data_IF_104679973410
#
_entry.id   IF_104679973410
#
_cell.length_a   1.000
_cell.length_b   1.000
_cell.length_c   1.000
_cell.angle_alpha   90.00
_cell.angle_beta   90.00
_cell.angle_gamma   90.00
#
_symmetry.space_group_name_H-M   'P 1'
#
loop_
_entity.id
_entity.type
_entity.pdbx_description
1 polymer ?
#
# COMPACT_ATOMS: atom_id res chain seq x y z
N UNK A 1 11.61 27.94 -4.57
CA UNK A 1 10.74 27.48 -3.85
C UNK A 1 9.41 26.64 -3.74
N UNK A 2 9.47 25.44 -3.85
CA UNK A 2 8.67 24.20 -4.37
C UNK A 2 7.05 24.94 -4.22
N UNK A 3 6.39 24.44 -4.76
CA UNK A 3 4.94 24.89 -4.63
C UNK A 3 4.53 23.72 -4.18
N UNK A 4 4.12 23.69 -2.61
CA UNK A 4 3.55 22.47 -2.00
C UNK A 4 2.04 22.50 -2.29
N UNK A 5 1.24 22.19 -3.04
CA UNK A 5 -0.67 22.33 -3.15
C UNK A 5 -1.08 20.42 -2.53
N UNK A 6 -1.65 20.91 -1.40
CA UNK A 6 -2.47 20.00 -0.82
C UNK A 6 -3.86 20.12 -1.31
N UNK A 7 -4.14 18.46 -1.93
CA UNK A 7 -5.29 18.00 -1.94
C UNK A 7 -6.25 17.08 -1.57
N UNK A 8 -7.51 16.93 -0.48
CA UNK A 8 -8.02 16.45 0.28
C UNK A 8 -8.87 15.98 -0.64
N UNK A 9 -9.90 14.65 -0.66
CA UNK A 9 -10.15 13.68 -1.05
C UNK A 9 -10.98 12.94 -0.12
N UNK A 10 -10.78 13.11 1.12
CA UNK A 10 -11.19 11.89 2.56
C UNK A 10 -12.39 12.72 2.94
N UNK A 11 -13.49 12.11 2.88
CA UNK A 11 -14.73 12.24 3.64
C UNK A 11 -14.93 11.95 5.19
N UNK A 12 -15.19 13.25 5.90
CA UNK A 12 -15.47 12.97 7.31
C UNK A 12 -17.10 13.16 7.64
N UNK A 13 -17.41 12.53 8.85
CA UNK A 13 -18.26 12.97 9.21
C UNK A 13 -18.00 14.29 10.48
N UNK A 14 -19.73 14.79 11.12
CA UNK A 14 -19.21 15.92 11.70
C UNK A 14 -18.60 16.10 13.21
N UNK A 15 -18.29 14.71 13.72
CA UNK A 15 -17.38 14.24 14.45
C UNK A 15 -15.72 14.14 14.13
N UNK A 16 -15.47 14.51 12.03
CA UNK A 16 -14.53 13.83 12.00
C UNK A 16 -13.57 12.75 11.79
N UNK A 17 -14.66 11.81 11.70
CA UNK A 17 -14.56 10.16 11.74
C UNK A 17 -14.74 10.13 10.35
N UNK A 18 -13.67 9.32 9.82
CA UNK A 18 -13.65 8.71 8.01
C UNK A 18 -14.93 7.97 8.00
N UNK A 19 -15.94 8.22 7.08
CA UNK A 19 -17.18 7.80 7.11
C UNK A 19 -17.09 6.24 6.37
N UNK A 20 -15.97 5.78 5.69
CA UNK A 20 -15.61 4.87 5.18
C UNK A 20 -14.57 3.53 6.46
N UNK A 21 -14.26 4.12 6.97
CA UNK A 21 -13.76 3.57 8.17
C UNK A 21 -14.83 2.86 9.03
N UNK A 22 -15.52 3.84 9.51
CA UNK A 22 -16.96 3.14 10.03
C UNK A 22 -17.76 2.50 9.24
N UNK A 23 -18.41 2.58 8.09
CA UNK A 23 -18.75 1.28 7.23
C UNK A 23 -17.97 0.27 7.17
N UNK A 24 -16.55 0.09 6.86
CA UNK A 24 -16.04 -1.09 7.13
C UNK A 24 -16.07 -1.60 7.85
N UNK A 25 -15.85 -0.92 9.04
CA UNK A 25 -15.62 -2.06 10.64
C UNK A 25 -16.70 -2.55 10.68
N UNK A 26 -17.79 -2.07 10.64
CA UNK A 26 -19.35 -2.20 10.87
C UNK A 26 -19.43 -3.62 9.84
N UNK A 27 -19.52 -3.26 8.52
CA UNK A 27 -19.62 -4.35 7.31
C UNK A 27 -18.90 -5.55 7.71
N UNK A 28 -17.62 -5.32 8.19
CA UNK A 28 -16.52 -6.59 8.40
C UNK A 28 -16.85 -7.08 9.34
N UNK A 29 -17.24 -6.39 10.45
CA UNK A 29 -17.20 -7.45 11.64
C UNK A 29 -18.76 -8.39 11.72
N UNK A 30 -19.59 -7.87 10.85
CA UNK A 30 -20.69 -8.37 10.35
C UNK A 30 -20.64 -10.10 9.59
N UNK A 31 -19.24 -9.91 8.82
CA UNK A 31 -19.93 -11.44 8.18
C UNK A 31 -18.96 -12.40 8.99
N UNK A 32 -19.15 -13.39 8.13
CA UNK A 32 -18.79 -14.82 8.84
C UNK A 32 -17.77 -14.77 9.21
N UNK A 33 -16.69 -14.87 8.25
CA UNK A 33 -15.68 -14.63 8.47
C UNK A 33 -15.35 -13.23 8.74
N UNK A 34 -15.01 -12.80 9.92
CA UNK A 34 -14.79 -11.45 10.25
C UNK A 34 -13.56 -10.47 9.80
N UNK A 35 -14.02 -9.43 8.68
CA UNK A 35 -12.72 -8.66 8.31
C UNK A 35 -12.48 -7.29 8.32
N UNK A 36 -11.44 -6.87 8.37
CA UNK A 36 -10.92 -5.59 8.00
C UNK A 36 -10.43 -4.94 7.10
N UNK A 37 -10.09 -3.92 6.27
CA UNK A 37 -9.55 -3.59 4.84
C UNK A 37 -7.96 -3.15 6.12
N UNK A 38 -6.93 -3.96 5.16
CA UNK A 38 -5.37 -3.54 5.68
C UNK A 38 -5.30 -1.67 5.86
N UNK A 39 -6.04 -0.85 4.83
CA UNK A 39 -5.61 0.48 4.85
C UNK A 39 -6.20 1.33 5.85
N UNK A 40 -6.92 0.38 7.10
CA UNK A 40 -7.10 0.80 7.82
C UNK A 40 -6.10 0.91 9.31
N UNK A 41 -4.72 0.62 9.21
CA UNK A 41 -3.78 0.08 9.67
C UNK A 41 -2.94 1.67 10.69
N UNK A 42 -3.31 2.39 8.68
CA UNK A 42 -2.49 3.76 8.63
C UNK A 42 -2.83 5.19 9.43
N UNK A 43 -2.74 4.47 10.48
CA UNK A 43 -3.02 6.30 11.44
C UNK A 43 -1.93 6.74 11.79
N UNK A 44 -1.41 7.65 12.74
CA UNK A 44 -0.53 8.07 13.37
C UNK A 44 0.61 7.01 13.78
N UNK A 45 -0.64 6.28 15.17
CA UNK A 45 0.43 5.28 15.28
C UNK A 45 0.75 3.80 14.33
N UNK A 46 0.31 3.81 13.68
CA UNK A 46 0.05 2.22 12.59
C UNK A 46 0.89 2.75 11.62
N UNK A 47 0.69 4.37 10.95
CA UNK A 47 2.22 4.79 10.09
C UNK A 47 3.60 4.75 10.92
N UNK A 48 3.46 4.83 12.40
CA UNK A 48 5.40 4.61 12.83
C UNK A 48 5.61 3.39 13.21
N UNK A 49 4.80 2.75 13.35
CA UNK A 49 4.93 1.09 14.06
C UNK A 49 5.22 0.51 12.35
N UNK A 50 4.24 0.84 11.38
CA UNK A 50 5.34 0.20 10.01
C UNK A 50 6.53 0.71 9.79
N UNK A 51 7.00 2.01 10.24
CA UNK A 51 8.49 2.34 9.82
C UNK A 51 9.15 1.67 10.20
N UNK A 52 8.95 1.18 11.76
CA UNK A 52 9.43 0.11 12.44
C UNK A 52 9.61 -1.17 11.90
N UNK A 53 8.40 -1.53 11.70
CA UNK A 53 8.51 -3.05 11.06
C UNK A 53 9.31 -3.31 9.35
N UNK A 54 9.75 -2.15 8.80
CA UNK A 54 11.01 -1.54 7.48
C UNK A 54 12.12 -1.93 7.86
N UNK A 55 12.19 -1.23 9.36
CA UNK A 55 13.70 -1.76 10.06
C UNK A 55 13.90 -3.05 10.11
N UNK A 56 13.12 -3.67 10.73
CA UNK A 56 13.06 -5.27 10.91
C UNK A 56 14.00 -6.10 9.87
N UNK A 57 15.01 -6.81 10.84
CA UNK A 57 15.65 -7.77 9.98
C UNK A 57 14.97 -9.13 9.64
N UNK A 58 13.78 -9.33 9.79
CA UNK A 58 12.81 -10.27 9.58
C UNK A 58 11.81 -9.60 8.14
N UNK A 59 12.00 -7.91 8.16
CA UNK A 59 11.18 -7.86 7.02
C UNK A 59 11.65 -7.00 5.62
N UNK A 60 12.19 -8.37 4.87
CA UNK A 60 13.25 -8.06 3.99
C UNK A 60 12.70 -7.16 2.78
N UNK A 61 11.05 -6.98 2.33
CA UNK A 61 10.15 -6.74 1.18
C UNK A 61 11.33 -4.69 0.88
N UNK A 62 11.14 -4.27 1.79
CA UNK A 62 11.83 -2.68 2.06
C UNK A 62 13.25 -2.98 1.33
N UNK A 63 14.37 -3.71 2.21
CA UNK A 63 15.50 -4.29 1.92
C UNK A 63 15.70 -4.39 0.28
N UNK A 64 15.26 -5.68 -0.18
CA UNK A 64 15.16 -6.22 -1.20
C UNK A 64 14.87 -4.75 -2.51
N UNK A 65 13.49 -4.32 -2.36
CA UNK A 65 13.62 -3.34 -3.30
C UNK A 65 14.38 -1.92 -3.27
N UNK A 66 14.62 -1.22 -2.00
CA UNK A 66 16.24 -0.25 -1.61
C UNK A 66 17.22 -1.14 -2.71
N UNK A 67 17.31 -2.01 -2.46
CA UNK A 67 18.64 -2.47 -2.86
C UNK A 67 18.71 -2.59 -4.73
N UNK A 68 17.78 -2.86 -5.35
CA UNK A 68 17.08 -3.03 -6.27
C UNK A 68 16.81 -1.76 -7.24
N UNK A 69 16.25 -0.77 -6.52
CA UNK A 69 16.16 0.93 -6.98
C UNK A 69 17.41 1.25 -7.36
N UNK A 70 18.65 0.88 -6.35
CA UNK A 70 19.65 1.72 -6.36
C UNK A 70 20.73 0.34 -7.18
N UNK A 71 20.41 -0.56 -6.97
CA UNK A 71 21.39 -1.34 -7.92
C UNK A 71 21.52 -1.14 -9.58
N UNK A 72 20.13 -0.75 -10.02
CA UNK A 72 19.32 -0.82 -11.56
C UNK A 72 19.21 0.32 -11.73
N UNK A 73 19.52 1.62 -10.69
CA UNK A 73 18.87 2.90 -10.73
C UNK A 73 19.35 3.46 -12.40
N UNK A 74 20.71 3.50 -13.08
CA UNK A 74 20.70 3.74 -14.33
C UNK A 74 20.10 2.94 -15.59
N UNK A 75 19.91 1.72 -15.43
CA UNK A 75 19.13 1.01 -16.05
C UNK A 75 17.45 1.06 -16.00
N UNK A 76 17.12 1.79 -15.09
CA UNK A 76 15.81 2.20 -14.60
C UNK A 76 15.43 3.81 -15.38
N UNK A 77 16.16 4.31 -14.80
CA UNK A 77 16.82 5.35 -15.22
C UNK A 77 16.29 5.76 -17.17
N UNK A 78 17.14 4.78 -17.75
CA UNK A 78 17.08 4.97 -19.27
C UNK A 78 16.04 4.32 -19.86
N UNK A 79 15.24 3.12 -19.00
CA UNK A 79 13.73 2.36 -19.33
C UNK A 79 12.64 3.57 -19.57
N UNK A 80 12.75 4.53 -18.29
CA UNK A 80 12.01 5.66 -18.19
C UNK A 80 11.84 6.61 -19.05
N UNK A 81 12.96 7.09 -18.86
CA UNK A 81 13.31 8.58 -19.65
C UNK A 81 12.85 9.65 -18.71
N UNK A 82 13.61 11.11 -18.62
CA UNK A 82 13.53 12.12 -18.13
C UNK A 82 12.01 13.06 -18.34
N UNK A 83 11.90 13.90 -17.65
CA UNK A 83 10.92 14.92 -17.78
C UNK A 83 9.24 14.07 -17.17
N UNK A 84 9.11 12.87 -16.47
CA UNK A 84 7.70 12.71 -16.15
C UNK A 84 7.25 12.94 -15.04
N UNK A 85 5.94 13.19 -14.88
CA UNK A 85 5.24 13.12 -13.86
C UNK A 85 5.20 12.06 -12.96
N UNK A 86 5.64 11.79 -11.89
CA UNK A 86 5.93 10.68 -11.09
C UNK A 86 4.84 10.71 -10.20
N UNK A 87 3.78 9.58 -10.00
CA UNK A 87 2.58 9.84 -9.31
C UNK A 87 2.79 8.36 -8.29
N UNK A 88 3.27 8.91 -6.96
CA UNK A 88 3.70 7.39 -6.05
C UNK A 88 2.08 6.96 -5.46
N UNK A 89 1.64 5.50 -5.26
CA UNK A 89 0.40 5.43 -4.52
C UNK A 89 1.01 4.27 -3.55
N UNK A 90 0.39 5.33 -1.92
CA UNK A 90 0.91 5.07 -0.85
C UNK A 90 2.00 4.92 -1.03
N UNK A 91 2.30 6.60 -0.42
CA UNK A 91 4.02 7.22 -0.66
C UNK A 91 4.44 7.02 0.71
N UNK A 92 3.41 6.70 2.05
CA UNK A 92 4.15 6.88 3.29
C UNK A 92 4.95 7.48 3.37
N UNK A 93 6.40 7.32 4.21
CA UNK A 93 7.30 8.08 4.55
C UNK A 93 8.03 8.20 3.71
N UNK A 94 8.19 7.69 2.22
CA UNK A 94 8.75 8.40 1.02
C UNK A 94 10.28 7.91 0.74
N UNK A 95 10.37 6.67 1.75
CA UNK A 95 11.75 6.66 2.08
C UNK A 95 12.88 6.01 0.68
N UNK A 96 11.87 5.33 0.00
CA UNK A 96 12.44 4.73 -1.42
C UNK A 96 12.83 5.69 -2.27
N UNK A 97 11.12 6.66 -2.29
CA UNK A 97 11.00 7.79 -3.33
C UNK A 97 12.73 8.65 -4.07
N UNK A 98 13.54 9.10 -2.59
CA UNK A 98 14.60 9.63 -3.30
C UNK A 98 15.41 8.98 -4.01
N UNK A 99 15.46 7.50 -4.40
CA UNK A 99 16.36 6.54 -5.15
C UNK A 99 16.17 6.82 -6.36
N UNK A 100 14.33 6.88 -7.00
CA UNK A 100 14.02 7.19 -7.72
C UNK A 100 14.27 8.28 -8.72
N UNK A 101 13.72 9.23 -7.93
CA UNK A 101 13.66 11.17 -8.12
C UNK A 101 15.45 11.30 -8.35
N UNK A 102 16.33 10.49 -7.84
CA UNK A 102 17.73 10.98 -8.37
C UNK A 102 17.91 10.69 -9.81
N UNK A 103 17.39 9.16 -9.72
CA UNK A 103 17.87 8.96 -11.16
C UNK A 103 17.24 9.54 -12.15
N UNK A 104 15.94 9.50 -12.39
CA UNK A 104 14.91 9.56 -13.38
C UNK A 104 15.03 11.27 -13.70
N UNK A 105 14.95 12.40 -13.05
CA UNK A 105 15.22 13.54 -13.48
C UNK A 105 13.84 13.91 -13.52
N UNK A 106 12.92 13.84 -12.81
CA UNK A 106 11.33 14.08 -13.41
C UNK A 106 11.10 15.53 -13.23
N UNK A 107 9.96 16.10 -13.75
CA UNK A 107 9.26 17.26 -13.85
C UNK A 107 8.26 17.43 -12.78
N UNK A 108 7.76 16.78 -12.17
CA UNK A 108 6.88 16.48 -10.95
C UNK A 108 6.87 15.40 -10.30
N UNK A 109 6.59 15.54 -9.04
CA UNK A 109 6.10 14.77 -8.21
C UNK A 109 4.98 14.52 -6.93
N UNK A 110 4.16 13.32 -7.30
CA UNK A 110 2.61 13.60 -6.87
C UNK A 110 2.40 12.47 -5.82
N UNK A 111 3.20 12.51 -4.57
CA UNK A 111 2.46 11.42 -3.25
C UNK A 111 0.85 11.50 -3.26
N UNK A 112 0.30 10.37 -3.04
CA UNK A 112 -0.72 9.88 -3.00
C UNK A 112 -1.02 8.58 -1.47
N UNK A 113 -1.36 9.50 -0.68
CA UNK A 113 -1.72 8.81 0.89
C UNK A 113 -2.97 9.07 1.37
N UNK A 114 -3.03 7.82 1.69
CA UNK A 114 -4.80 8.35 3.05
C UNK A 114 -4.19 8.84 4.12
N UNK A 115 -3.44 9.21 4.99
CA UNK A 115 -2.16 9.38 6.38
C UNK A 115 -2.36 11.03 5.60
N UNK A 116 -3.12 12.23 5.73
CA UNK A 116 -2.90 13.17 5.35
C UNK A 116 -1.56 14.19 6.36
N UNK A 117 -1.61 13.62 7.77
CA UNK A 117 -0.58 14.91 8.09
C UNK A 117 0.77 13.64 8.00
N UNK A 118 1.13 12.42 7.55
CA UNK A 118 2.45 11.86 7.57
C UNK A 118 3.06 12.14 6.08
N UNK A 119 1.74 12.57 5.35
CA UNK A 119 1.69 12.97 3.73
C UNK A 119 2.55 14.02 3.66
N UNK A 120 1.79 15.07 4.54
CA UNK A 120 2.57 16.13 4.60
C UNK A 120 3.98 16.62 5.10
N UNK A 121 3.92 15.81 6.06
CA UNK A 121 5.85 15.90 6.85
C UNK A 121 6.40 14.91 5.72
N UNK A 122 6.19 14.07 4.78
CA UNK A 122 7.27 13.38 4.01
C UNK A 122 7.45 14.33 2.53
N UNK A 123 6.29 15.19 2.69
CA UNK A 123 6.47 15.82 1.13
C UNK A 123 7.41 17.14 1.40
N UNK A 124 7.07 17.95 2.52
CA UNK A 124 8.09 18.93 2.96
C UNK A 124 9.72 18.44 2.68
N UNK A 125 9.80 17.43 3.65
CA UNK A 125 10.95 16.92 3.79
C UNK A 125 11.32 16.34 2.52
N UNK A 126 10.98 15.95 1.42
CA UNK A 126 11.36 15.87 -0.39
C UNK A 126 11.38 17.37 -0.66
N UNK A 127 10.59 18.18 -0.44
CA UNK A 127 10.42 19.38 -1.59
C UNK A 127 12.17 20.19 -0.86
N UNK A 128 12.51 19.88 0.69
CA UNK A 128 13.73 20.36 0.97
C UNK A 128 15.03 19.47 0.22
N UNK A 129 14.70 18.41 0.09
CA UNK A 129 15.86 17.60 -0.90
C UNK A 129 16.02 18.07 -1.98
N UNK A 130 14.71 17.96 -2.52
CA UNK A 130 14.66 18.55 -4.27
C UNK A 130 14.17 19.79 -4.69
N UNK A 131 14.89 20.96 -4.14
CA UNK A 131 14.30 22.55 -4.16
C UNK A 131 13.79 22.89 -5.21
N UNK A 132 13.61 21.97 -6.60
CA UNK A 132 13.63 22.90 -7.65
C UNK A 132 12.22 22.03 -8.45
N UNK A 133 12.17 21.03 -7.77
CA UNK A 133 10.77 19.89 -7.93
C UNK A 133 9.89 20.37 -7.80
N UNK A 134 8.29 20.25 -8.33
CA UNK A 134 6.83 20.67 -8.22
C UNK A 134 6.48 19.26 -7.67
N UNK A 135 5.83 19.76 -5.89
CA UNK A 135 5.44 18.21 -5.28
C UNK A 135 4.12 19.16 -5.19
N UNK A 136 3.49 18.08 -5.29
CA UNK A 136 2.17 17.97 -5.37
C UNK A 136 1.18 16.67 -4.24
N UNK A 137 1.07 16.78 -3.16
CA UNK A 137 0.67 15.98 -1.97
C UNK A 137 -1.39 15.85 -2.63
N UNK A 138 -1.36 14.26 -2.74
CA UNK A 138 -2.80 13.78 -2.77
C UNK A 138 -3.44 13.30 -1.61
N UNK A 139 -4.20 13.81 -0.50
CA UNK A 139 -4.50 13.43 0.90
C UNK A 139 -5.66 12.71 0.26
N UNK A 140 -5.76 11.11 -0.34
CA UNK A 140 -6.62 10.08 -0.91
C UNK A 140 -6.76 8.49 -0.48
N UNK A 141 -7.78 8.06 -0.45
CA UNK A 141 -7.70 6.65 -0.83
C UNK A 141 -7.31 5.91 -2.28
N UNK A 142 -6.05 5.73 -2.78
CA UNK A 142 -5.52 5.59 -3.75
C UNK A 142 -6.23 4.10 -4.62
N UNK A 143 -7.27 3.44 -3.79
CA UNK A 143 -7.67 2.34 -4.12
C UNK A 143 -9.11 3.02 -4.64
N UNK A 144 -9.71 4.04 -4.34
CA UNK A 144 -10.63 4.70 -5.51
C UNK A 144 -10.41 5.76 -6.56
N UNK A 145 -11.48 6.02 -7.60
CA UNK A 145 -10.72 6.87 -8.24
C UNK A 145 -10.64 8.46 -7.45
N UNK A 146 -9.33 8.82 -8.14
CA UNK A 146 -8.82 10.02 -7.87
C UNK A 146 -8.31 11.28 -8.83
N UNK A 147 -8.42 12.27 -8.58
CA UNK A 147 -8.48 13.61 -9.25
C UNK A 147 -6.71 14.05 -9.24
N UNK A 148 -6.20 13.39 -10.75
CA UNK A 148 -4.68 14.03 -10.48
C UNK A 148 -4.43 15.60 -11.08
N UNK A 149 -3.55 16.78 -9.93
CA UNK A 149 -3.60 18.13 -10.27
C UNK A 149 -3.01 18.38 -11.71
N UNK A 150 -4.28 19.08 -12.15
CA UNK A 150 -4.00 20.02 -13.31
C UNK A 150 -2.71 20.40 -13.85
N UNK A 151 -1.99 20.64 -13.25
CA UNK A 151 -0.59 20.91 -13.61
C UNK A 151 0.07 19.87 -14.10
N UNK A 152 0.26 18.63 -13.90
CA UNK A 152 0.86 17.62 -14.48
C UNK A 152 0.07 16.91 -15.22
N UNK A 153 -1.27 17.36 -15.73
CA UNK A 153 -1.78 16.67 -16.99
C UNK A 153 -1.37 16.60 -18.37
N UNK A 154 -0.16 17.81 -18.80
CA UNK A 154 0.30 17.71 -20.38
C UNK A 154 1.45 16.69 -20.08
N UNK A 155 2.36 16.58 -18.79
CA UNK A 155 2.98 15.62 -18.90
C UNK A 155 3.21 14.12 -19.08
N UNK A 156 4.12 13.46 -19.40
CA UNK A 156 4.41 11.97 -19.54
C UNK A 156 4.20 11.50 -18.25
N UNK A 157 3.59 10.60 -17.67
CA UNK A 157 3.87 9.78 -16.05
C UNK A 157 4.16 8.77 -15.91
N UNK A 158 4.72 8.54 -15.02
CA UNK A 158 4.63 7.49 -14.28
C UNK A 158 4.13 6.64 -13.16
N UNK A 159 3.43 6.31 -13.00
CA UNK A 159 3.13 5.46 -11.73
C UNK A 159 4.13 4.81 -10.89
N UNK A 160 4.26 5.08 -9.58
CA UNK A 160 4.98 4.63 -8.86
C UNK A 160 4.05 3.71 -7.52
N UNK A 161 4.74 2.67 -7.74
CA UNK A 161 4.02 1.38 -6.88
C UNK A 161 4.44 0.77 -6.07
N UNK A 162 5.18 0.93 -4.73
CA UNK A 162 6.32 0.19 -4.07
C UNK A 162 6.26 -0.50 -3.11
N UNK A 163 6.19 -1.25 -2.82
CA UNK A 163 6.50 -2.09 -0.96
C UNK A 163 5.47 -3.40 -1.36
N UNK A 164 5.00 -4.21 -2.59
CA UNK A 164 4.66 -4.75 -3.02
C UNK A 164 2.75 -4.33 -2.63
N UNK A 165 2.87 -3.39 -2.21
CA UNK A 165 1.10 -3.01 -1.58
C UNK A 165 -0.05 -3.37 -2.46
N UNK A 166 0.60 -3.69 -4.17
CA UNK A 166 -0.82 -4.50 -4.44
C UNK A 166 -1.02 -6.02 -4.28
N UNK A 167 -0.17 -6.42 -3.51
CA UNK A 167 -0.26 -7.63 -2.48
C UNK A 167 -1.27 -7.60 -1.51
N UNK A 168 -1.94 -6.44 -1.09
CA UNK A 168 -2.82 -6.77 0.10
C UNK A 168 -4.49 -6.56 -0.42
N UNK A 169 -4.36 -6.79 -2.02
CA UNK A 169 -6.02 -6.99 -2.04
C UNK A 169 -5.66 -8.43 -3.17
N UNK A 170 -7.02 -8.86 -2.91
CA UNK A 170 -7.60 -9.94 -4.15
C UNK A 170 -7.45 -9.84 -5.30
N UNK A 171 -6.78 -10.90 -6.40
CA UNK A 171 -6.69 -10.01 -7.52
C UNK A 171 -8.02 -9.86 -8.45
N UNK A 172 -9.21 -9.79 -7.93
CA UNK A 172 -10.18 -8.52 -8.83
C UNK A 172 -9.71 -7.04 -8.62
N UNK A 173 -9.79 -7.02 -6.93
CA UNK A 173 -9.81 -5.69 -6.40
C UNK A 173 -8.44 -5.42 -6.97
N UNK A 174 -6.97 -5.56 -7.10
CA UNK A 174 -6.16 -5.48 -8.00
C UNK A 174 -5.93 -5.15 -9.19
N UNK A 175 -6.64 -6.23 -10.18
CA UNK A 175 -6.96 -5.31 -11.44
C UNK A 175 -7.80 -4.34 -11.70
N UNK A 176 -9.02 -4.49 -11.15
CA UNK A 176 -9.62 -3.26 -11.04
C UNK A 176 -8.73 -1.77 -10.92
N UNK A 177 -7.99 -1.93 -9.59
CA UNK A 177 -6.92 -0.71 -9.06
C UNK A 177 -6.30 -0.56 -10.34
N UNK A 178 -5.68 -1.54 -10.81
CA UNK A 178 -4.68 -1.46 -12.05
C UNK A 178 -5.16 -0.26 -12.94
N UNK A 179 -6.42 -0.83 -13.91
CA UNK A 179 -7.47 -0.26 -14.40
C UNK A 179 -7.68 0.96 -14.34
N UNK A 180 -8.08 1.49 -12.97
CA UNK A 180 -8.18 3.02 -12.23
C UNK A 180 -6.96 3.68 -12.61
N UNK A 181 -5.67 3.41 -12.31
CA UNK A 181 -4.38 3.82 -12.40
C UNK A 181 -4.25 3.70 -13.45
N UNK A 182 -4.23 3.26 -14.83
CA UNK A 182 -4.16 3.36 -16.33
C UNK A 182 -4.93 4.31 -16.95
N UNK A 183 -6.33 4.30 -16.32
CA UNK A 183 -7.40 5.25 -16.74
C UNK A 183 -6.25 6.71 -16.53
N UNK A 184 -6.30 6.95 -14.78
CA UNK A 184 -5.90 7.89 -14.60
C UNK A 184 -4.83 8.77 -15.11
N UNK A 185 -3.70 7.49 -15.23
CA UNK A 185 -1.99 8.41 -15.91
C UNK A 185 -2.18 8.08 -17.90
N UNK A 186 -3.47 7.73 -18.28
CA UNK A 186 -3.55 7.63 -19.26
C UNK A 186 -2.55 6.81 -20.74
N UNK A 187 -2.47 7.51 -21.55
CA UNK A 187 -2.03 6.43 -22.50
C UNK A 187 -0.49 7.13 -22.51
N UNK A 188 0.62 6.40 -22.85
CA UNK A 188 1.94 6.57 -23.24
C UNK A 188 2.76 6.29 -21.73
N UNK A 189 2.30 6.63 -20.55
CA UNK A 189 2.24 6.41 -18.98
C UNK A 189 2.93 5.01 -18.57
N UNK A 190 3.68 5.37 -17.91
CA UNK A 190 5.18 3.77 -17.72
C UNK A 190 3.98 3.37 -15.97
N UNK A 191 4.27 2.28 -15.39
CA UNK A 191 4.18 2.27 -14.26
C UNK A 191 5.19 1.26 -13.46
N UNK A 192 6.27 1.69 -12.35
CA UNK A 192 7.07 0.85 -12.03
C UNK A 192 6.72 0.63 -10.96
N UNK A 193 6.47 -0.60 -10.74
CA UNK A 193 5.58 -1.99 -9.43
C UNK A 193 6.46 -2.67 -8.91
N UNK A 194 6.56 -2.45 -7.50
CA UNK A 194 7.13 -3.58 -6.67
C UNK A 194 6.41 -4.60 -6.29
N UNK A 195 7.00 -5.93 -6.74
CA UNK A 195 6.37 -7.18 -6.57
C UNK A 195 7.02 -8.22 -5.22
N UNK A 196 6.74 -8.53 -4.01
CA UNK A 196 6.99 -9.70 -3.46
C UNK A 196 6.75 -11.15 -4.20
N UNK A 197 8.04 -11.86 -4.17
CA UNK A 197 8.16 -13.27 -5.27
C UNK A 197 7.97 -14.21 -3.54
N UNK A 198 6.62 -15.87 -3.82
CA UNK A 198 6.67 -16.51 -3.34
C UNK A 198 8.58 -17.76 -3.27
N UNK A 199 8.82 -17.55 -1.70
CA UNK A 199 9.75 -18.43 -1.41
C UNK A 199 9.70 -19.31 -0.47
N UNK A 200 10.09 -19.23 0.76
CA UNK A 200 10.68 -20.32 1.45
C UNK A 200 9.18 -19.43 2.94
N UNK A 201 8.43 -20.28 2.83
CA UNK A 201 6.96 -19.91 3.72
C UNK A 201 7.57 -19.73 5.52
N UNK A 202 8.78 -20.33 5.91
CA UNK A 202 8.70 -20.16 7.27
C UNK A 202 9.55 -18.07 7.07
N UNK A 203 10.52 -17.97 5.97
CA UNK A 203 10.31 -16.72 5.71
C UNK A 203 9.50 -15.53 5.57
N UNK A 204 8.94 -16.48 5.03
CA UNK A 204 7.26 -15.16 4.53
C UNK A 204 6.80 -15.32 5.91
N UNK A 205 6.53 -15.77 6.92
CA UNK A 205 5.53 -15.99 8.23
C UNK A 205 6.35 -15.04 9.27
N UNK A 206 7.84 -15.29 8.94
CA UNK A 206 8.56 -14.32 10.13
C UNK A 206 8.81 -12.90 9.68
N UNK A 207 8.52 -12.50 8.62
CA UNK A 207 8.66 -11.20 7.82
C UNK A 207 7.28 -10.47 8.37
N UNK A 208 6.51 -11.20 8.55
CA UNK A 208 4.78 -10.49 9.48
C UNK A 208 4.42 -11.74 10.58
N UNK A 209 5.38 -11.92 11.36
CA UNK A 209 5.15 -12.63 12.71
C UNK A 209 6.43 -12.47 12.94
N UNK A 210 6.99 -11.12 13.85
CA UNK A 210 8.46 -11.09 14.24
C UNK A 210 8.65 -11.50 15.57
N UNK A 211 9.87 -11.72 16.13
CA UNK A 211 9.83 -12.18 17.28
C UNK A 211 10.31 -10.77 18.66
N UNK A 212 10.45 -9.73 17.69
CA UNK A 212 10.11 -8.76 18.39
C UNK A 212 8.72 -7.79 18.75
N UNK A 213 7.71 -8.52 17.93
CA UNK A 213 6.45 -8.29 18.44
C UNK A 213 5.73 -6.96 17.24
N UNK A 214 7.09 -6.56 16.92
CA UNK A 214 6.06 -5.21 16.05
C UNK A 214 4.88 -4.57 15.49
N UNK A 215 5.35 -6.76 14.55
CA UNK A 215 3.91 -6.41 13.37
C UNK A 215 2.64 -6.81 14.62
N UNK A 216 2.96 -7.68 15.94
CA UNK A 216 1.93 -7.56 16.53
C UNK A 216 1.01 -6.02 17.13
N UNK A 217 1.60 -5.24 17.08
CA UNK A 217 1.85 -3.99 18.09
C UNK A 217 0.72 -3.70 16.96
N UNK A 218 1.45 -3.90 15.39
CA UNK A 218 0.89 -2.66 14.56
C UNK A 218 -0.49 -3.28 13.93
N UNK A 219 -0.97 -4.60 14.03
CA UNK A 219 -2.26 -5.56 13.83
C UNK A 219 -2.86 -5.18 15.04
N UNK A 220 -2.44 -5.02 16.29
CA UNK A 220 -3.38 -4.41 17.48
C UNK A 220 -3.87 -3.18 18.03
N UNK A 221 -3.03 -2.40 16.72
CA UNK A 221 -3.63 -1.06 16.94
C UNK A 221 -4.75 -1.08 15.86
N UNK A 222 -5.06 -1.70 15.25
CA UNK A 222 -6.39 -1.76 14.76
C UNK A 222 -7.48 -1.45 15.68
N UNK A 223 -7.54 -2.15 16.61
CA UNK A 223 -8.32 -2.07 17.59
C UNK A 223 -8.79 -0.95 18.28
N UNK A 224 -7.30 -0.72 18.63
CA UNK A 224 -7.59 0.69 19.58
C UNK A 224 -7.63 2.10 18.21
N UNK A 225 -7.23 1.85 17.45
CA UNK A 225 -8.32 3.04 16.35
C UNK A 225 -9.76 3.09 16.79
N UNK A 226 -10.47 1.52 16.63
CA UNK A 226 -11.32 1.31 16.78
C UNK A 226 -12.12 1.57 17.91
N UNK A 227 -11.75 1.42 18.95
CA UNK A 227 -11.83 2.11 19.98
C UNK A 227 -11.92 3.32 20.36
N UNK A 228 -10.74 3.99 19.47
CA UNK A 228 -10.80 5.26 19.81
C UNK A 228 -11.46 6.63 18.90
N UNK A 229 -11.72 6.00 18.09
CA UNK A 229 -12.11 6.35 16.71
C UNK A 229 -13.82 6.62 16.72
N UNK A 230 -14.44 5.21 16.81
CA UNK A 230 -15.92 4.49 16.64
C UNK A 230 -16.27 3.82 18.43
N UNK A 231 -15.60 4.84 19.74
CA UNK A 231 -16.21 4.66 20.67
C UNK A 231 -16.26 3.52 21.10
N UNK A 232 -15.75 2.69 20.67
CA UNK A 232 -15.61 0.87 21.17
C UNK A 232 -15.36 0.72 22.67
N UNK A 233 -15.28 -0.64 22.73
CA UNK A 233 -14.96 -1.61 24.09
C UNK A 233 -14.41 -2.61 24.05
N UNK A 234 -13.84 -2.52 22.88
CA UNK A 234 -12.55 -3.75 23.12
C UNK A 234 -11.99 -3.86 23.60
N UNK A 235 -11.91 -5.14 24.68
CA UNK A 235 -10.79 -5.64 25.41
C UNK A 235 -9.36 -6.21 24.48
N UNK A 236 -8.50 -5.22 24.30
CA UNK A 236 -7.66 -5.69 22.99
C UNK A 236 -6.49 -6.45 23.57
N UNK A 237 -5.96 -6.31 25.19
CA UNK A 237 -5.51 -7.49 25.29
C UNK A 237 -5.68 -8.73 25.63
N UNK A 238 -7.07 -9.04 24.67
CA UNK A 238 -7.81 -10.12 24.42
C UNK A 238 -7.59 -10.80 23.04
N UNK A 239 -6.55 -10.53 22.28
CA UNK A 239 -6.26 -10.63 21.66
C UNK A 239 -4.99 -10.59 21.02
N UNK A 240 -4.69 -12.00 20.79
CA UNK A 240 -3.11 -11.80 19.72
C UNK A 240 -3.19 -11.97 18.03
N UNK A 241 -2.03 -11.02 17.71
CA UNK A 241 -1.68 -11.53 16.42
C UNK A 241 -1.48 -12.59 15.72
N UNK A 242 -1.66 -12.86 14.85
CA UNK A 242 -1.13 -14.26 14.33
C UNK A 242 -1.41 -14.39 12.27
N UNK A 243 -0.18 -14.23 12.07
CA UNK A 243 0.38 -14.17 11.04
C UNK A 243 0.43 -15.72 9.71
N UNK A 244 -0.06 -16.04 9.18
CA UNK A 244 -0.36 -17.53 8.57
C UNK A 244 -0.25 -17.26 7.07
N UNK A 245 0.57 -18.55 6.18
CA UNK A 245 0.58 -18.70 4.84
C UNK A 245 -0.37 -19.59 4.47
N UNK A 246 -1.25 -19.00 3.03
CA UNK A 246 -2.40 -19.30 2.82
C UNK A 246 -1.83 -19.74 1.15
N UNK A 247 -1.75 -21.28 1.16
CA UNK A 247 -0.94 -22.23 0.20
C UNK A 247 -1.74 -21.73 -1.63
N UNK A 248 -3.03 -21.73 -1.11
CA UNK A 248 -4.24 -21.77 -2.06
C UNK A 248 -4.00 -20.61 -3.01
N UNK A 249 -4.05 -19.69 -1.87
CA UNK A 249 -3.95 -18.24 -2.57
C UNK A 249 -2.92 -17.74 -2.58
N UNK A 250 -1.66 -18.12 -2.29
CA UNK A 250 -0.55 -18.10 -2.31
C UNK A 250 0.09 -16.63 -1.61
N UNK A 251 -0.29 -16.80 -0.08
CA UNK A 251 -0.28 -14.94 0.40
C UNK A 251 0.00 -15.39 1.66
N UNK A 252 0.47 -14.64 2.27
CA UNK A 252 0.43 -13.95 4.16
C UNK A 252 -1.23 -14.02 4.33
N UNK A 253 -1.50 -14.00 5.26
CA UNK A 253 -2.63 -13.56 5.84
C UNK A 253 -2.32 -13.21 7.09
N UNK A 254 -3.09 -11.88 7.86
CA UNK A 254 -3.05 -11.39 9.28
C UNK A 254 -4.10 -11.58 10.04
N UNK A 255 -4.08 -11.83 11.12
CA UNK A 255 -5.37 -12.06 11.62
C UNK A 255 -5.06 -12.05 13.50
N UNK A 256 -6.49 -10.90 13.72
CA UNK A 256 -6.27 -11.12 15.22
C UNK A 256 -7.25 -12.02 16.11
N UNK A 257 -6.78 -12.77 16.31
CA UNK A 257 -7.02 -14.05 17.32
C UNK A 257 -8.16 -13.50 18.73
N UNK A 258 -9.05 -14.02 18.61
CA UNK A 258 -9.72 -14.22 20.14
C UNK A 258 -9.45 -14.97 21.12
N UNK A 259 -8.92 -14.55 22.59
CA UNK A 259 -8.52 -15.69 23.39
C UNK A 259 -9.47 -16.19 24.16
N UNK A 260 -10.65 -15.28 24.55
CA UNK A 260 -11.52 -15.95 25.04
C UNK A 260 -13.14 -15.17 24.19
N UNK A 261 -14.24 -16.18 24.69
CA UNK A 261 -15.40 -15.07 24.12
C UNK A 261 -15.70 -14.38 24.46
N UNK A 262 -16.04 -13.31 23.96
CA UNK A 262 -16.30 -11.73 24.65
C UNK A 262 -17.52 -11.26 23.75
N UNK A 263 -18.00 -10.57 24.40
CA UNK A 263 -19.13 -9.38 23.96
C UNK A 263 -18.46 -7.93 24.13
N UNK A 264 -18.51 -7.19 23.11
CA UNK A 264 -18.11 -5.95 23.17
C UNK A 264 -18.99 -4.83 22.14
N UNK A 265 -19.10 -3.65 22.46
CA UNK A 265 -19.87 -2.56 21.62
C UNK A 265 -18.82 -1.77 20.61
N UNK A 266 -19.31 -1.24 19.46
CA UNK A 266 -18.57 -0.31 18.50
C UNK A 266 -20.03 0.76 17.94
N UNK A 267 -20.08 2.47 18.16
CA UNK A 267 -20.70 3.30 17.72
C UNK A 267 -22.10 2.81 18.51
N UNK A 268 -21.84 2.23 20.15
CA UNK A 268 -23.49 1.65 20.20
C UNK A 268 -23.96 0.28 20.13
N UNK A 269 -23.65 0.01 18.78
CA UNK A 269 -24.12 -1.62 17.98
C UNK A 269 -23.05 -2.58 19.04
N UNK A 270 -23.74 -3.90 19.44
CA UNK A 270 -23.18 -4.63 20.11
C UNK A 270 -22.95 -6.48 18.72
N UNK A 271 -21.36 -6.83 19.33
CA UNK A 271 -20.64 -7.74 18.90
C UNK A 271 -20.55 -8.81 19.42
N UNK A 272 -20.19 -9.55 19.26
CA UNK A 272 -19.84 -11.09 19.82
C UNK A 272 -18.58 -12.11 18.64
N UNK A 273 -18.07 -12.09 19.55
CA UNK A 273 -16.56 -13.11 19.18
C UNK A 273 -16.79 -14.18 20.21
N UNK A 274 -16.22 -15.53 19.56
CA UNK A 274 -16.27 -16.17 20.13
C UNK A 274 -14.68 -16.89 20.36
N UNK A 275 -14.43 -17.78 21.14
CA UNK A 275 -12.89 -18.27 21.60
C UNK A 275 -12.03 -18.66 20.46
N UNK A 276 -11.28 -18.15 19.87
CA UNK A 276 -10.53 -18.85 18.38
C UNK A 276 -10.83 -18.36 17.07
N UNK A 277 -11.85 -17.53 17.18
CA UNK A 277 -12.60 -16.33 15.89
C UNK A 277 -11.76 -15.48 15.89
N UNK A 278 -11.41 -15.35 14.76
CA UNK A 278 -10.68 -14.11 13.90
C UNK A 278 -10.85 -12.93 13.31
N UNK A 279 -10.38 -11.85 13.47
CA UNK A 279 -10.81 -11.22 12.47
C UNK A 279 -9.43 -11.05 11.32
N UNK A 280 -10.03 -11.20 9.85
CA UNK A 280 -8.95 -11.02 9.00
C UNK A 280 -8.35 -9.83 8.53
N UNK A 281 -7.37 -9.04 9.15
CA UNK A 281 -6.89 -7.92 8.45
C UNK A 281 -5.57 -7.49 7.81
N UNK A 282 -5.49 -8.37 7.19
CA UNK A 282 -4.45 -8.22 6.06
C UNK A 282 -4.16 -9.07 4.94
N UNK A 283 -4.46 -9.27 3.60
CA UNK A 283 -3.37 -10.14 2.75
C UNK A 283 -1.77 -9.50 2.25
N UNK A 284 -1.21 -10.67 2.17
CA UNK A 284 0.07 -10.20 1.41
C UNK A 284 0.44 -11.22 0.22
N UNK A 285 -0.12 -11.03 -0.87
CA UNK A 285 0.37 -12.21 -2.30
C UNK A 285 1.47 -12.07 -2.64
N UNK A 286 1.70 -13.31 -2.89
CA UNK A 286 3.32 -13.08 -3.05
C UNK A 286 2.87 -13.91 -4.82
N UNK A 287 3.64 -13.41 -5.81
CA UNK A 287 3.60 -13.78 -7.20
C UNK A 287 4.85 -14.39 -8.07
N UNK A 288 4.10 -15.23 -8.34
CA UNK A 288 5.61 -16.00 -9.84
C UNK A 288 5.46 -15.26 -10.97
N UNK A 289 6.54 -15.05 -11.53
CA UNK A 289 6.61 -14.18 -12.62
C UNK A 289 5.48 -14.29 -13.66
N UNK A 290 4.64 -15.15 -13.93
CA UNK A 290 3.86 -15.61 -14.70
C UNK A 290 2.54 -14.71 -14.01
N UNK A 291 2.58 -14.72 -12.95
CA UNK A 291 1.45 -14.30 -12.39
C UNK A 291 1.58 -12.80 -12.12
N UNK A 292 1.97 -12.10 -11.47
CA UNK A 292 2.93 -11.35 -11.59
C UNK A 292 2.38 -10.21 -13.35
N UNK A 293 3.04 -10.80 -14.18
CA UNK A 293 2.70 -10.55 -15.54
C UNK A 293 1.13 -10.75 -16.33
N UNK A 294 0.71 -11.62 -15.73
CA UNK A 294 -1.04 -12.02 -16.32
C UNK A 294 -1.30 -10.76 -15.28
N UNK A 295 -1.73 -10.00 -13.97
CA UNK A 295 -2.15 -9.65 -13.52
C UNK A 295 -1.76 -7.63 -13.81
N UNK A 296 -0.57 -7.54 -14.21
CA UNK A 296 -0.54 -6.30 -15.27
C UNK A 296 -0.95 -6.70 -16.29
N UNK A 297 -0.98 -7.54 -17.60
CA UNK A 297 -1.39 -7.63 -18.39
C UNK A 297 -3.45 -7.20 -18.51
N UNK A 298 -4.02 -8.15 -17.36
CA UNK A 298 -5.46 -7.87 -17.01
C UNK A 298 -5.72 -6.62 -16.24
N UNK A 299 -4.93 -5.83 -15.62
CA UNK A 299 -4.69 -4.16 -15.33
C UNK A 299 -4.90 -3.22 -16.59
N UNK A 300 -4.43 -3.63 -17.96
CA UNK A 300 -3.89 -3.27 -18.85
C UNK A 300 -2.37 -2.76 -19.17
N UNK A 301 -1.86 -3.04 -18.22
CA UNK A 301 -0.43 -2.55 -18.38
C UNK A 301 0.53 -3.92 -19.16
N UNK A 302 1.31 -3.66 -20.14
CA UNK A 302 2.41 -4.08 -20.68
C UNK A 302 3.63 -3.94 -19.94
N UNK A 303 4.10 -5.46 -19.38
CA UNK A 303 5.74 -5.34 -18.81
C UNK A 303 6.76 -5.10 -19.87
N UNK A 304 7.58 -4.27 -19.86
CA UNK A 304 8.71 -4.17 -20.72
C UNK A 304 9.67 -4.48 -20.03
N UNK A 305 10.11 -4.26 -18.46
CA UNK A 305 11.42 -4.77 -18.44
C UNK A 305 10.98 -5.03 -16.99
N UNK A 306 11.83 -6.33 -16.55
CA UNK A 306 12.21 -6.27 -15.08
C UNK A 306 13.32 -6.63 -14.22
N UNK A 307 13.43 -6.37 -12.98
CA UNK A 307 14.58 -5.97 -12.65
C UNK A 307 14.55 -7.55 -11.44
N UNK A 308 15.45 -8.26 -11.13
CA UNK A 308 14.69 -8.86 -9.94
C UNK A 308 16.44 -9.60 -8.86
N UNK A 309 16.08 -10.20 -7.99
CA UNK A 309 16.79 -10.31 -7.04
C UNK A 309 17.98 -11.69 -7.67
N UNK A 310 19.06 -11.75 -7.51
CA UNK A 310 20.01 -13.47 -7.64
C UNK A 310 18.87 -14.37 -7.59
N UNK A 311 18.54 -14.44 -5.98
CA UNK A 311 17.32 -14.96 -5.02
C UNK A 311 15.88 -14.69 -5.41
N UNK A 312 15.07 -14.91 -6.11
CA UNK A 312 13.79 -14.34 -6.58
C UNK A 312 12.88 -14.10 -5.62
N UNK A 313 13.82 -13.34 -4.75
CA UNK A 313 12.40 -12.31 -3.41
C UNK A 313 11.63 -11.43 -3.67
N UNK A 314 12.25 -10.68 -4.81
CA UNK A 314 11.37 -9.61 -4.88
C UNK A 314 11.69 -8.71 -6.47
N UNK A 315 10.72 -8.48 -6.90
CA UNK A 315 10.64 -8.21 -8.35
C UNK A 315 10.49 -6.21 -8.23
N UNK A 316 10.86 -5.54 -9.04
CA UNK A 316 10.49 -4.42 -9.93
C UNK A 316 10.32 -4.62 -11.35
N UNK A 317 9.33 -4.21 -11.87
CA UNK A 317 8.34 -4.28 -12.92
C UNK A 317 8.18 -2.97 -13.59
N UNK A 318 8.44 -2.90 -14.89
CA UNK A 318 8.19 -1.78 -15.22
C UNK A 318 7.60 -1.85 -16.47
N UNK A 319 6.36 -1.43 -16.64
CA UNK A 319 5.27 -1.78 -17.42
C UNK A 319 4.46 -0.39 -18.25
N UNK A 320 3.99 -0.80 -19.68
CA UNK A 320 3.25 0.53 -20.53
C UNK A 320 1.94 0.45 -20.29
N UNK A 321 1.42 1.49 -20.30
CA UNK A 321 -0.06 1.48 -20.59
C UNK A 321 -0.17 1.19 -21.87
N UNK A 322 -0.85 -0.02 -21.87
CA UNK A 322 -1.74 -0.98 -23.05
C UNK A 322 -2.63 0.04 -24.01
N UNK A 323 -2.28 0.70 -25.13
CA UNK A 323 -2.98 1.15 -25.92
C UNK A 323 -4.62 0.42 -26.26
N UNK A 324 -5.71 0.77 -25.92
CA UNK A 324 -6.92 0.33 -26.36
C UNK A 324 -7.19 -0.43 -27.50
N UNK A 325 -6.97 -1.04 -28.06
CA UNK A 325 -7.47 -1.80 -29.23
C UNK A 325 -8.70 -2.02 -29.33
N UNK A 326 -9.47 -0.89 -30.12
CA UNK A 326 -10.72 -0.85 -30.39
C UNK A 326 -10.62 -2.38 -31.16
N UNK A 327 -11.83 -3.56 -30.71
CA UNK A 327 -12.01 -4.68 -30.87
C UNK A 327 -12.67 -4.44 -32.47
N UNK A 328 -11.90 -5.88 -33.39
CA UNK A 328 -12.30 -5.72 -34.59
C UNK A 328 -13.78 -5.67 -34.71
#
# INVERSE_FOLDING_TARGET
MGVVRNLRQVAADDAGVDIAFRADVHAGLAQRQKSIPARWFYDATGSALFEDITALPEYYPTRSETDLLTRHAADIASAIGPGRAVVELGSGSSTKTPLLLDAIDPAAYVPVDISGDFLRDSAEGLAARFPGLAIYPVEADFTQRIELPREICPLPKLGFFPGSTIGNMVARTAIDLLRTWRAALGDGSLMLIGIDRIKDVADLERAYDDPAGVTAAFNLNLLERINRELGGDIAVENFSHRAVWDDVHARIEMHLLAACDMDFTIDGRAYHMAKGETIHSENSHKYGPRDANLLLRAGGWTPIATWDDADPAFALILAEATEFRSAP
#
